data_IF_439493521068
#
_entry.id   IF_439493521068
#
_cell.length_a   1.000
_cell.length_b   1.000
_cell.length_c   1.000
_cell.angle_alpha   90.00
_cell.angle_beta   90.00
_cell.angle_gamma   90.00
#
_symmetry.space_group_name_H-M   'P 1'
#
loop_
_entity.id
_entity.type
_entity.pdbx_description
1 polymer ?
#
# COMPACT_ATOMS: atom_id res chain seq x y z
N UNK A 1 6.85 5.35 25.63
CA UNK A 1 6.60 6.29 24.47
C UNK A 1 6.36 5.92 23.55
N UNK A 2 5.73 6.54 22.33
CA UNK A 2 5.79 5.68 21.15
C UNK A 2 7.73 5.80 20.57
N UNK A 3 8.04 4.76 20.61
CA UNK A 3 9.65 4.95 20.28
C UNK A 3 9.79 5.93 19.12
N UNK A 4 11.24 6.59 18.87
CA UNK A 4 11.07 7.88 18.16
C UNK A 4 11.28 7.55 16.62
N UNK A 5 9.91 7.54 16.05
CA UNK A 5 10.18 6.90 14.81
C UNK A 5 11.22 7.48 13.66
N UNK A 6 11.55 8.67 14.09
CA UNK A 6 12.28 9.89 13.28
C UNK A 6 13.56 8.79 13.78
N UNK A 7 14.11 8.22 15.11
CA UNK A 7 15.16 7.76 15.27
C UNK A 7 15.41 6.31 14.96
N UNK A 8 14.27 5.80 14.60
CA UNK A 8 14.22 3.97 14.68
C UNK A 8 14.33 4.24 13.04
N UNK A 9 13.96 5.14 12.36
CA UNK A 9 14.18 5.56 10.61
C UNK A 9 14.77 6.66 10.63
N UNK A 10 16.34 6.43 10.67
CA UNK A 10 17.25 8.29 10.49
C UNK A 10 17.30 7.97 8.68
N UNK A 11 17.51 9.35 8.55
CA UNK A 11 17.17 10.01 7.13
C UNK A 11 18.39 9.09 6.22
N UNK A 12 17.99 8.23 5.20
CA UNK A 12 19.65 8.19 4.04
C UNK A 12 19.58 9.21 2.92
N UNK A 13 21.07 8.84 2.07
CA UNK A 13 21.13 9.42 1.07
C UNK A 13 20.07 9.13 0.57
N UNK A 14 19.54 10.14 -0.54
CA UNK A 14 18.64 10.28 -1.90
C UNK A 14 19.04 9.38 -3.03
N UNK A 15 20.75 9.10 -2.69
CA UNK A 15 20.86 7.88 -4.21
C UNK A 15 21.13 6.59 -3.62
N UNK A 16 20.02 5.82 -2.43
CA UNK A 16 19.70 4.55 -2.09
C UNK A 16 18.33 4.77 -2.93
N UNK A 17 17.60 5.37 -3.46
CA UNK A 17 16.86 5.45 -4.52
C UNK A 17 17.48 5.45 -5.95
N UNK A 18 18.62 5.48 -6.00
CA UNK A 18 18.95 5.79 -7.65
C UNK A 18 18.50 4.23 -8.36
N UNK A 19 18.85 3.85 -8.21
CA UNK A 19 18.86 1.57 -8.35
C UNK A 19 17.30 1.44 -9.03
N UNK A 20 16.30 1.89 -8.22
CA UNK A 20 14.77 1.88 -8.25
C UNK A 20 14.28 3.07 -9.59
N UNK A 21 14.97 4.18 -9.60
CA UNK A 21 14.86 5.16 -10.47
C UNK A 21 15.01 4.47 -12.39
N UNK A 22 16.56 3.84 -11.94
CA UNK A 22 17.16 3.19 -13.17
C UNK A 22 16.07 1.95 -13.53
N UNK A 23 16.01 1.17 -12.74
CA UNK A 23 14.88 -0.15 -12.82
C UNK A 23 13.54 0.25 -13.14
N UNK A 24 12.58 1.41 -12.71
CA UNK A 24 11.26 1.47 -13.09
C UNK A 24 11.56 2.69 -14.45
N UNK A 25 12.56 3.63 -14.61
CA UNK A 25 12.63 4.77 -15.83
C UNK A 25 11.71 5.64 -15.42
N UNK A 26 11.70 5.86 -14.21
CA UNK A 26 10.52 7.14 -13.43
C UNK A 26 11.28 8.24 -12.77
N UNK A 27 11.14 9.08 -12.43
CA UNK A 27 11.76 10.19 -11.31
C UNK A 27 11.63 9.70 -9.96
N UNK A 28 10.29 8.95 -9.49
CA UNK A 28 10.09 8.63 -8.42
C UNK A 28 8.90 9.64 -7.86
N UNK A 29 8.15 10.79 -8.72
CA UNK A 29 7.27 11.38 -8.42
C UNK A 29 6.11 10.89 -7.69
N UNK A 30 5.81 10.03 -8.20
CA UNK A 30 4.65 9.39 -7.40
C UNK A 30 5.17 8.12 -6.57
N UNK A 31 6.12 7.28 -6.82
CA UNK A 31 6.61 6.11 -6.44
C UNK A 31 7.75 5.88 -7.13
N UNK A 32 8.25 4.43 -7.32
CA UNK A 32 8.75 3.48 -8.18
C UNK A 32 8.01 2.07 -7.91
N UNK A 33 7.28 2.05 -9.40
CA UNK A 33 6.98 0.69 -9.92
C UNK A 33 7.73 -0.34 -10.28
N UNK A 34 8.94 -1.10 -9.43
CA UNK A 34 9.45 -2.27 -9.86
C UNK A 34 8.88 -2.95 -10.99
N UNK A 35 9.84 -3.47 -12.04
CA UNK A 35 9.31 -4.58 -12.69
C UNK A 35 8.44 -5.82 -12.20
N UNK A 36 8.03 -6.52 -12.48
CA UNK A 36 7.26 -7.63 -11.83
C UNK A 36 8.04 -9.34 -11.69
N UNK A 37 9.84 -9.08 -11.05
CA UNK A 37 10.52 -10.39 -11.41
C UNK A 37 11.22 -10.47 -10.10
N UNK A 38 10.98 -11.57 -9.35
CA UNK A 38 10.71 -12.71 -10.00
C UNK A 38 9.57 -13.07 -10.37
N UNK A 39 8.73 -12.47 -9.57
CA UNK A 39 7.30 -12.73 -9.15
C UNK A 39 6.37 -10.79 -8.64
N UNK A 40 5.26 -11.26 -8.81
CA UNK A 40 4.72 -9.82 -8.33
C UNK A 40 3.59 -10.13 -7.85
N UNK A 41 2.43 -9.44 -7.29
CA UNK A 41 1.28 -9.47 -6.71
C UNK A 41 0.58 -7.81 -6.15
N UNK A 42 -0.26 -7.23 -6.75
CA UNK A 42 -1.21 -6.20 -6.38
C UNK A 42 -1.81 -6.50 -4.28
N UNK A 43 -1.65 -5.67 -3.67
CA UNK A 43 -2.22 -6.05 -2.61
C UNK A 43 -3.40 -4.24 -2.82
N UNK A 44 -5.18 -5.05 -3.00
CA UNK A 44 -5.75 -4.01 -2.70
C UNK A 44 -6.02 -3.61 -1.37
N UNK A 45 -6.13 -2.04 -1.69
CA UNK A 45 -6.49 -1.56 -0.41
C UNK A 45 -7.70 -1.61 0.04
N UNK A 46 -7.55 -1.11 1.38
CA UNK A 46 -8.97 -1.33 2.16
C UNK A 46 -10.16 -0.67 1.81
N UNK A 47 -10.82 -1.42 1.62
CA UNK A 47 -12.56 -0.33 1.41
C UNK A 47 -13.70 -1.08 2.30
N UNK A 48 -14.43 -0.48 2.82
CA UNK A 48 -15.64 -0.76 3.82
C UNK A 48 -16.75 -0.13 3.37
N UNK A 49 -17.66 -0.72 3.80
CA UNK A 49 -18.79 -0.85 3.62
C UNK A 49 -19.79 -0.52 5.20
N UNK A 50 -20.44 0.75 4.97
CA UNK A 50 -21.26 1.42 5.92
C UNK A 50 -22.67 -0.26 6.59
N UNK A 51 -22.63 -0.22 7.93
CA UNK A 51 -23.82 -1.22 8.21
C UNK A 51 -24.89 0.17 8.58
N UNK A 52 -26.11 -0.49 8.89
CA UNK A 52 -27.21 -0.04 8.99
C UNK A 52 -27.44 1.22 10.54
N UNK A 53 -26.15 0.71 11.45
CA UNK A 53 -26.20 1.07 12.68
C UNK A 53 -24.85 1.54 12.89
N UNK A 54 -23.83 1.69 11.74
CA UNK A 54 -22.48 2.92 11.83
C UNK A 54 -22.51 3.90 11.85
N UNK A 55 -21.39 4.40 12.81
CA UNK A 55 -21.14 5.85 13.13
C UNK A 55 -20.60 6.42 12.12
N UNK A 56 -20.34 7.73 11.84
CA UNK A 56 -20.07 8.48 10.96
C UNK A 56 -18.28 8.15 10.84
N UNK A 57 -17.82 8.10 9.94
CA UNK A 57 -16.12 7.83 9.57
C UNK A 57 -15.67 8.62 10.11
N UNK A 58 -14.50 7.67 10.84
CA UNK A 58 -13.72 8.42 11.55
C UNK A 58 -12.68 9.14 10.60
N UNK A 59 -12.29 8.51 9.36
CA UNK A 59 -11.95 9.47 8.34
C UNK A 59 -12.02 10.37 8.07
N UNK A 60 -11.24 11.52 7.49
CA UNK A 60 -11.37 12.56 6.51
C UNK A 60 -10.52 12.76 5.59
N UNK A 61 -10.44 13.76 4.69
CA UNK A 61 -9.58 14.29 4.16
C UNK A 61 -8.15 14.38 4.74
N UNK A 62 -8.07 14.45 5.67
CA UNK A 62 -6.62 14.98 6.41
C UNK A 62 -6.56 13.81 7.74
N UNK A 63 -7.25 13.21 8.11
CA UNK A 63 -6.86 11.42 8.19
C UNK A 63 -5.65 10.46 8.39
N UNK A 64 -4.78 9.73 8.69
CA UNK A 64 -4.71 8.43 8.57
C UNK A 64 -6.07 7.52 7.83
N UNK A 65 -5.27 6.95 6.87
CA UNK A 65 -6.52 5.38 6.48
C UNK A 65 -6.71 4.77 7.06
N UNK A 66 -7.66 4.74 8.52
CA UNK A 66 -7.88 3.98 9.50
C UNK A 66 -8.77 2.98 9.45
N UNK A 67 -9.28 2.20 10.21
CA UNK A 67 -10.50 1.78 10.07
C UNK A 67 -11.25 2.71 10.36
N UNK A 68 -12.28 2.78 9.70
CA UNK A 68 -13.40 4.14 9.93
C UNK A 68 -14.42 4.30 10.94
N UNK A 69 -14.16 3.10 12.30
CA UNK A 69 -14.72 2.98 13.57
C UNK A 69 -16.18 1.99 13.70
N UNK A 70 -16.80 1.93 14.44
CA UNK A 70 -17.86 1.27 14.45
C UNK A 70 -19.07 1.09 13.60
N UNK A 71 -19.04 -0.37 13.23
CA UNK A 71 -20.64 -0.68 12.25
C UNK A 71 -19.72 -0.33 11.13
N UNK A 72 -18.30 0.20 10.44
CA UNK A 72 -18.15 -0.25 9.02
C UNK A 72 -17.66 -1.60 9.67
N UNK A 73 -17.66 -2.47 8.38
CA UNK A 73 -16.83 -3.70 7.74
C UNK A 73 -16.15 -3.71 6.44
N UNK A 74 -15.01 -4.29 6.52
CA UNK A 74 -14.28 -4.89 5.70
C UNK A 74 -14.98 -5.24 3.93
N UNK A 75 -15.24 -4.40 3.49
CA UNK A 75 -16.00 -4.89 1.70
C UNK A 75 -14.62 -5.26 1.14
N UNK A 76 -14.63 -6.59 0.64
CA UNK A 76 -13.27 -6.80 -0.43
C UNK A 76 -14.44 -6.40 -1.86
N UNK A 77 -12.53 -6.11 -2.71
CA UNK A 77 -13.03 -5.23 -4.09
C UNK A 77 -13.63 -6.77 -4.94
N UNK A 78 -13.67 -7.88 -4.67
CA UNK A 78 -14.45 -9.56 -5.32
C UNK A 78 -15.65 -8.99 -4.80
N UNK A 79 -15.68 -8.81 -3.47
CA UNK A 79 -17.36 -8.69 -3.59
C UNK A 79 -18.50 -7.76 -3.87
N UNK A 80 -17.29 -6.57 -4.09
CA UNK A 80 -18.12 -5.14 -4.69
C UNK A 80 -18.26 -5.54 -6.08
N UNK A 81 -17.09 -5.97 -6.34
CA UNK A 81 -17.14 -6.25 -8.32
C UNK A 81 -18.13 -7.11 -8.39
N UNK A 82 -18.41 -8.59 -8.24
CA UNK A 82 -19.87 -9.37 -8.12
C UNK A 82 -20.88 -8.75 -7.87
N UNK A 83 -21.46 -7.78 -6.88
CA UNK A 83 -22.74 -7.32 -6.96
C UNK A 83 -22.85 -6.17 -8.14
N UNK A 84 -22.04 -5.84 -8.58
CA UNK A 84 -22.15 -4.71 -9.29
C UNK A 84 -22.19 -4.88 -10.80
N UNK A 85 -21.28 -5.84 -11.22
CA UNK A 85 -20.71 -6.87 -12.48
C UNK A 85 -19.42 -6.27 -13.14
N UNK A 86 -18.65 -5.64 -11.94
CA UNK A 86 -17.54 -5.47 -12.94
C UNK A 86 -16.16 -6.25 -12.58
N UNK A 87 -15.04 -6.38 -13.17
CA UNK A 87 -14.08 -7.32 -12.89
C UNK A 87 -13.22 -6.34 -11.61
N UNK A 88 -12.81 -7.48 -11.03
CA UNK A 88 -12.18 -6.73 -9.60
C UNK A 88 -10.87 -5.20 -10.47
N UNK A 89 -10.27 -6.02 -11.08
CA UNK A 89 -9.64 -4.87 -11.81
C UNK A 89 -9.53 -5.09 -13.26
N UNK A 90 -10.26 -3.98 -14.06
CA UNK A 90 -10.37 -4.15 -15.96
C UNK A 90 -9.18 -4.68 -16.26
N UNK A 91 -9.16 -5.09 -17.56
CA UNK A 91 -8.14 -5.44 -18.15
C UNK A 91 -6.97 -4.53 -18.30
N UNK A 92 -6.21 -3.85 -18.24
CA UNK A 92 -4.98 -2.98 -19.08
C UNK A 92 -5.25 -1.97 -17.79
N UNK A 93 -5.66 -1.95 -16.89
CA UNK A 93 -5.81 -1.27 -15.58
C UNK A 93 -5.07 -1.61 -14.63
N UNK A 94 -5.11 -0.77 -13.43
CA UNK A 94 -4.10 -0.58 -12.46
C UNK A 94 -5.33 -0.54 -11.16
N UNK A 95 -5.05 -1.52 -10.49
CA UNK A 95 -5.74 -0.72 -9.32
C UNK A 95 -5.95 0.53 -8.31
N UNK A 96 -7.11 1.11 -9.17
CA UNK A 96 -6.43 2.51 -8.74
C UNK A 96 -8.94 3.12 -8.98
N UNK A 97 -9.22 4.32 -8.53
CA UNK A 97 -10.80 4.59 -8.30
C UNK A 97 -11.12 4.55 -9.97
N UNK A 98 -10.96 4.30 -11.32
CA UNK A 98 -11.20 3.84 -12.15
C UNK A 98 -11.98 2.15 -12.30
N UNK A 99 -11.78 1.41 -11.64
CA UNK A 99 -11.83 -0.18 -11.27
C UNK A 99 -13.21 -0.88 -11.27
N UNK A 100 -14.36 0.30 -11.08
CA UNK A 100 -15.68 0.02 -10.71
C UNK A 100 -16.57 1.21 -11.06
N UNK A 101 -16.21 1.54 -12.53
CA UNK A 101 -17.01 2.22 -13.35
C UNK A 101 -18.69 2.15 -13.10
N UNK A 102 -19.52 0.55 -13.16
CA UNK A 102 -20.20 0.39 -12.93
C UNK A 102 -21.35 0.78 -11.42
N UNK A 103 -20.46 1.35 -9.91
CA UNK A 103 -20.56 1.89 -8.97
C UNK A 103 -21.82 2.65 -8.69
N UNK A 104 -21.37 4.18 -9.70
CA UNK A 104 -22.46 5.13 -10.43
C UNK A 104 -23.69 4.49 -10.23
N UNK A 105 -23.63 3.59 -11.51
CA UNK A 105 -25.16 3.12 -11.90
C UNK A 105 -25.49 2.40 -10.94
N UNK A 106 -25.34 1.32 -10.09
CA UNK A 106 -25.70 0.60 -9.23
C UNK A 106 -26.26 1.28 -8.08
N UNK A 107 -27.44 0.88 -7.11
CA UNK A 107 -27.61 1.71 -6.26
C UNK A 107 -26.99 1.43 -4.53
N UNK A 108 -26.22 1.85 -4.98
CA UNK A 108 -24.73 2.18 -4.21
C UNK A 108 -25.52 3.55 -3.38
N UNK A 109 -25.33 3.64 -1.72
CA UNK A 109 -26.19 5.06 -1.32
C UNK A 109 -24.82 5.72 -1.04
N UNK A 110 -24.86 7.17 -1.28
CA UNK A 110 -23.94 7.75 -0.94
C UNK A 110 -23.43 7.70 0.54
N UNK A 111 -22.06 7.46 0.03
CA UNK A 111 -21.37 7.49 1.52
C UNK A 111 -21.12 6.22 2.17
N UNK A 112 -21.84 4.80 1.45
CA UNK A 112 -22.27 3.47 2.09
C UNK A 112 -20.98 2.93 1.82
N UNK A 113 -19.96 3.22 1.51
CA UNK A 113 -18.74 3.37 1.26
C UNK A 113 -17.22 3.84 1.18
N UNK A 114 -16.76 4.00 2.06
CA UNK A 114 -15.27 4.11 2.43
C UNK A 114 -14.40 3.60 1.38
N UNK A 115 -14.10 4.41 0.50
CA UNK A 115 -13.11 3.44 -0.94
C UNK A 115 -11.66 3.78 -0.17
N UNK A 116 -10.68 3.02 -0.83
CA UNK A 116 -9.25 2.53 -0.83
C UNK A 116 -8.86 4.66 -0.70
N UNK A 117 -7.41 4.56 0.29
CA UNK A 117 -6.77 5.70 0.10
C UNK A 117 -6.17 5.85 -1.36
N UNK A 118 -5.78 7.22 -1.76
CA UNK A 118 -5.10 7.03 -2.71
C UNK A 118 -3.68 7.39 -2.29
N UNK A 119 -2.54 6.35 -2.35
CA UNK A 119 -0.75 6.72 -2.47
C UNK A 119 -0.76 5.94 -1.12
N UNK A 120 -1.81 5.33 -0.44
CA UNK A 120 -1.55 5.06 1.24
C UNK A 120 -2.52 3.34 1.10
N UNK A 121 -1.90 2.77 2.02
CA UNK A 121 -2.64 1.26 2.76
C UNK A 121 -3.10 1.50 4.03
N UNK A 122 -4.25 1.42 4.10
CA UNK A 122 -4.99 1.30 5.78
C UNK A 122 -4.07 0.39 6.71
N UNK A 123 -4.53 1.20 7.94
CA UNK A 123 -3.75 0.43 9.21
C UNK A 123 -3.58 -1.12 9.12
N UNK A 124 -4.58 -2.14 8.98
CA UNK A 124 -5.18 -3.43 9.19
C UNK A 124 -3.99 -3.59 7.97
N UNK A 125 -3.91 -3.27 6.37
CA UNK A 125 -3.77 -4.23 5.45
C UNK A 125 -2.15 -3.51 5.24
N UNK A 126 -1.58 -2.57 6.55
CA UNK A 126 -0.48 -2.28 6.17
C UNK A 126 0.44 -3.25 7.27
N UNK A 127 0.07 -3.55 8.14
CA UNK A 127 0.27 -4.19 9.55
C UNK A 127 0.85 -5.80 9.04
N UNK A 128 -0.64 -6.39 8.23
CA UNK A 128 -0.31 -7.54 7.92
C UNK A 128 0.71 -7.45 6.32
N UNK A 129 1.02 -6.40 6.10
CA UNK A 129 1.69 -6.64 4.74
C UNK A 129 3.20 -6.50 5.31
N UNK A 130 3.45 -6.10 6.51
CA UNK A 130 4.55 -6.07 7.37
C UNK A 130 4.90 -7.42 7.59
N UNK A 131 4.08 -7.92 8.21
CA UNK A 131 3.97 -9.64 9.15
C UNK A 131 4.41 -10.47 7.67
N UNK A 132 3.77 -10.42 6.72
CA UNK A 132 4.37 -11.17 5.73
C UNK A 132 5.93 -11.06 5.23
N UNK A 133 6.35 -9.77 5.14
CA UNK A 133 7.82 -9.43 4.64
C UNK A 133 8.32 -9.48 5.61
N UNK A 134 8.16 -9.98 6.76
CA UNK A 134 8.94 -10.17 8.14
C UNK A 134 9.27 -11.43 7.48
N UNK A 135 8.13 -12.75 7.78
CA UNK A 135 7.94 -13.81 7.46
C UNK A 135 8.82 -14.51 6.43
N UNK A 136 8.81 -13.58 5.43
CA UNK A 136 9.52 -13.90 4.20
C UNK A 136 10.81 -13.59 4.12
N UNK A 137 11.09 -12.46 4.86
CA UNK A 137 12.63 -12.26 4.94
C UNK A 137 13.58 -13.23 5.51
N UNK A 138 14.94 -13.54 5.16
CA UNK A 138 15.53 -14.61 6.19
C UNK A 138 15.70 -14.14 6.98
N UNK A 139 16.38 -12.53 7.57
CA UNK A 139 16.69 -12.09 8.53
C UNK A 139 15.51 -11.41 9.63
N UNK A 140 13.75 -12.19 9.53
CA UNK A 140 12.65 -11.11 9.73
C UNK A 140 13.07 -10.26 9.80
N UNK A 141 12.69 -9.72 11.52
CA UNK A 141 12.52 -8.58 11.82
C UNK A 141 13.82 -7.55 12.08
N UNK A 142 14.68 -8.47 11.78
CA UNK A 142 16.07 -8.07 11.64
C UNK A 142 16.65 -7.46 10.22
N UNK A 143 16.13 -7.82 9.12
CA UNK A 143 15.81 -7.54 7.91
C UNK A 143 15.96 -5.83 7.58
N UNK A 144 17.81 -5.30 7.18
CA UNK A 144 17.67 -3.98 6.69
C UNK A 144 16.92 -3.59 5.78
N UNK A 145 15.78 -2.53 5.75
CA UNK A 145 15.35 -1.80 4.94
C UNK A 145 15.54 -0.25 4.64
N UNK A 146 14.76 0.25 3.39
CA UNK A 146 15.01 1.48 2.89
C UNK A 146 13.43 1.57 2.98
N UNK A 147 12.90 3.12 3.60
CA UNK A 147 11.38 3.60 3.01
C UNK A 147 11.83 5.10 2.15
N UNK A 148 11.21 5.02 1.09
CA UNK A 148 10.83 6.31 0.42
C UNK A 148 9.49 6.77 0.69
N UNK A 149 9.45 8.24 0.61
CA UNK A 149 8.38 8.61 0.51
C UNK A 149 8.75 9.69 -0.78
N UNK A 150 7.51 9.62 -1.91
CA UNK A 150 7.75 10.58 -3.27
C UNK A 150 7.18 11.91 -2.33
N UNK A 151 7.65 13.38 -3.62
CA UNK A 151 7.61 13.97 -3.28
C UNK A 151 6.17 14.62 -2.73
N UNK A 152 5.14 14.05 -3.84
CA UNK A 152 4.03 14.54 -3.22
C UNK A 152 3.51 14.84 -2.07
N UNK A 153 3.69 13.23 -1.57
CA UNK A 153 2.81 12.60 -0.26
C UNK A 153 4.05 13.00 1.08
N UNK A 154 5.39 13.88 0.46
CA UNK A 154 6.29 14.34 1.57
C UNK A 154 5.80 15.68 1.08
N UNK A 155 5.32 16.41 0.61
CA UNK A 155 5.64 18.02 0.14
C UNK A 155 6.45 18.46 0.31
N UNK A 156 7.58 17.80 -0.19
CA UNK A 156 9.10 17.97 -1.00
C UNK A 156 9.66 17.46 -1.57
N UNK A 157 9.59 18.76 -2.60
CA UNK A 157 10.23 18.19 -4.27
C UNK A 157 11.32 18.77 -4.36
N UNK A 158 12.22 19.29 -3.54
CA UNK A 158 13.80 19.30 -3.46
C UNK A 158 14.76 17.75 -3.74
N UNK A 159 14.27 17.18 -2.46
CA UNK A 159 14.67 15.83 -2.16
C UNK A 159 13.40 14.86 -1.54
N UNK A 160 13.42 13.37 -2.42
CA UNK A 160 12.38 12.17 -1.82
C UNK A 160 12.90 11.80 -0.51
N UNK A 161 11.96 11.48 0.25
CA UNK A 161 13.01 11.30 1.41
C UNK A 161 13.43 9.78 1.72
N UNK A 162 14.38 9.29 1.42
CA UNK A 162 14.96 8.09 1.66
C UNK A 162 14.77 7.82 3.56
N UNK A 163 14.78 6.96 4.50
CA UNK A 163 14.98 6.87 5.35
C UNK A 163 14.97 5.33 5.44
N UNK A 164 16.44 4.75 6.35
CA UNK A 164 16.89 3.52 6.33
C UNK A 164 16.51 2.93 8.03
N UNK A 165 16.06 1.50 8.18
CA UNK A 165 15.65 1.36 9.30
C UNK A 165 15.46 -0.32 9.40
N UNK A 166 15.12 -1.20 10.57
CA UNK A 166 14.76 -2.49 10.54
C UNK A 166 13.02 -2.96 10.27
N UNK A 167 12.96 -3.68 9.34
CA UNK A 167 11.74 -4.56 9.08
C UNK A 167 10.62 -4.92 10.21
N UNK A 168 11.51 -5.17 11.44
CA UNK A 168 10.45 -5.08 13.09
C UNK A 168 9.99 -3.65 13.40
N UNK A 169 10.62 -2.72 12.59
CA UNK A 169 9.79 -1.55 13.03
C UNK A 169 9.06 -0.69 11.88
N UNK A 170 8.63 -1.44 10.90
CA UNK A 170 8.08 -0.89 10.22
C UNK A 170 6.68 -0.39 9.90
N UNK A 171 6.02 -1.25 10.88
CA UNK A 171 4.40 -0.97 11.41
C UNK A 171 4.65 0.45 12.18
N UNK A 172 5.65 0.94 12.70
CA UNK A 172 5.46 2.50 13.07
C UNK A 172 5.30 3.41 12.20
N UNK A 173 6.36 3.14 10.20
CA UNK A 173 5.99 4.07 9.96
C UNK A 173 4.48 4.89 9.04
N UNK A 174 3.63 4.12 9.73
CA UNK A 174 2.18 4.56 9.61
C UNK A 174 2.15 5.72 10.53
N UNK A 175 2.88 5.41 11.70
CA UNK A 175 2.75 6.49 12.94
C UNK A 175 3.12 7.71 12.44
N UNK A 176 4.24 7.90 11.42
CA UNK A 176 4.89 9.10 11.22
C UNK A 176 4.75 9.96 11.50
N UNK A 177 5.32 11.28 12.02
CA UNK A 177 4.55 12.31 12.56
C UNK A 177 4.61 13.37 11.80
N UNK A 178 5.70 13.32 10.45
CA UNK A 178 5.60 14.54 9.55
C UNK A 178 4.65 13.74 8.28
N UNK A 179 4.50 12.85 7.67
CA UNK A 179 3.75 12.05 6.89
C UNK A 179 2.25 11.17 7.10
N UNK A 180 1.28 12.24 6.33
CA UNK A 180 -0.33 10.68 6.57
C UNK A 180 -0.30 9.74 5.89
N UNK A 181 1.11 9.16 5.13
CA UNK A 181 1.16 7.81 3.84
C UNK A 181 1.46 7.03 4.77
N UNK A 182 1.79 5.74 4.03
CA UNK A 182 2.69 4.83 4.37
C UNK A 182 3.52 5.32 3.13
N UNK A 183 5.09 4.65 3.41
CA UNK A 183 6.08 4.65 1.71
C UNK A 183 5.12 4.58 0.54
N UNK A 184 5.93 5.78 -0.35
CA UNK A 184 5.65 4.97 -1.27
C UNK A 184 6.46 4.01 -1.98
N UNK A 185 7.45 3.46 -1.34
CA UNK A 185 8.37 2.57 -1.51
C UNK A 185 8.92 2.03 -0.48
N UNK A 186 8.72 0.61 -0.10
CA UNK A 186 9.79 -0.02 1.20
C UNK A 186 10.23 -0.70 0.81
N UNK A 187 11.67 -1.58 1.08
CA UNK A 187 12.20 -2.64 -0.21
C UNK A 187 13.13 -2.90 1.47
N UNK A 188 13.81 -4.07 1.04
CA UNK A 188 14.53 -4.49 1.57
C UNK A 188 16.09 -4.43 1.20
N UNK A 189 17.23 -4.32 1.83
CA UNK A 189 18.57 -3.53 1.42
C UNK A 189 19.41 -4.43 0.40
N UNK A 190 19.25 -5.43 0.69
CA UNK A 190 19.27 -6.90 -0.14
C UNK A 190 18.69 -6.99 -1.56
N UNK A 191 17.93 -6.08 -1.83
CA UNK A 191 17.06 -6.11 -3.01
C UNK A 191 16.02 -7.41 -3.24
N UNK A 192 15.96 -8.32 -2.04
CA UNK A 192 15.19 -9.52 -2.76
C UNK A 192 13.47 -9.43 -2.62
N UNK A 193 12.91 -8.13 -2.43
CA UNK A 193 11.56 -7.68 -2.43
C UNK A 193 11.61 -6.06 -2.30
N UNK A 194 10.44 -5.59 -3.29
CA UNK A 194 10.56 -3.99 -3.13
C UNK A 194 8.81 -3.98 -2.92
N UNK A 195 8.18 -2.90 -2.32
CA UNK A 195 7.14 -2.37 -2.22
C UNK A 195 6.47 -1.06 -3.42
N UNK A 196 5.59 -0.78 -3.76
CA UNK A 196 5.02 -0.11 -4.56
C UNK A 196 3.69 0.52 -4.30
N UNK A 197 3.30 1.60 -3.63
CA UNK A 197 2.17 2.49 -3.79
C UNK A 197 2.39 3.70 -4.38
N UNK A 198 1.97 3.65 -5.73
CA UNK A 198 1.99 4.78 -6.74
C UNK A 198 0.63 5.90 -6.04
N UNK A 199 1.07 7.28 -5.45
CA UNK A 199 0.20 8.15 -5.33
C UNK A 199 -1.25 8.16 -6.10
N UNK A 200 -1.32 7.80 -7.02
CA UNK A 200 -2.31 7.83 -8.06
C UNK A 200 -3.20 6.65 -8.01
N UNK A 201 -2.76 5.60 -6.70
CA UNK A 201 -3.62 4.42 -6.98
C UNK A 201 -4.22 4.17 -6.04
N UNK A 202 -5.41 2.73 -5.72
CA UNK A 202 -5.53 2.10 -4.27
C UNK A 202 -5.26 0.92 -4.28
N UNK A 203 -3.98 0.51 -4.94
CA UNK A 203 -3.37 -0.73 -4.84
C UNK A 203 -1.65 -0.47 -4.63
N UNK A 204 -1.41 -1.66 -3.57
CA UNK A 204 0.41 -1.51 -3.54
C UNK A 204 0.93 -3.27 -4.08
N UNK A 205 1.65 -2.79 -5.31
CA UNK A 205 2.53 -3.83 -5.74
C UNK A 205 3.45 -4.18 -4.45
N UNK A 206 3.69 -5.19 -4.73
CA UNK A 206 4.78 -6.38 -3.99
C UNK A 206 5.10 -7.46 -5.12
N UNK A 207 6.84 -6.51 -5.36
CA UNK A 207 7.55 -8.04 -6.25
C UNK A 207 8.91 -8.49 -5.40
N UNK A 208 8.72 -9.89 -4.86
CA UNK A 208 9.97 -10.45 -4.72
C UNK A 208 10.02 -12.15 -4.75
N UNK A 209 10.21 -12.66 -4.12
CA UNK A 209 10.22 -14.14 -4.14
C UNK A 209 9.01 -14.84 -4.21
N UNK A 210 8.16 -16.37 -5.12
CA UNK A 210 7.30 -16.66 -5.18
C UNK A 210 6.55 -17.03 -4.04
N UNK A 211 7.54 -17.35 -3.31
CA UNK A 211 7.08 -17.57 -1.21
C UNK A 211 6.05 -17.07 -0.99
N UNK A 212 6.70 -15.38 -1.28
CA UNK A 212 5.88 -14.19 -0.68
C UNK A 212 4.60 -13.99 -1.52
N UNK A 213 4.79 -13.94 -2.63
CA UNK A 213 3.37 -13.62 -3.39
C UNK A 213 2.44 -14.52 -3.28
N UNK A 214 2.59 -15.65 -3.27
CA UNK A 214 1.96 -16.82 -3.11
C UNK A 214 1.49 -16.91 -1.95
N UNK A 215 1.90 -16.35 -0.65
CA UNK A 215 1.56 -16.23 0.35
C UNK A 215 0.01 -14.92 0.69
N UNK A 216 1.00 -13.76 -0.09
CA UNK A 216 -0.13 -12.49 -0.12
C UNK A 216 -1.32 -13.15 -1.06
N UNK A 217 -1.47 -13.93 -1.76
CA UNK A 217 -2.40 -14.15 -2.89
C UNK A 217 -3.56 -15.07 -2.23
N UNK A 218 -3.00 -16.49 -1.06
CA UNK A 218 -3.90 -16.74 -0.56
C UNK A 218 -4.72 -16.34 0.77
N UNK A 219 -3.54 -15.20 1.48
CA UNK A 219 -4.44 -14.49 2.33
C UNK A 219 -5.85 -14.37 2.76
N UNK A 220 -6.64 -14.89 3.52
CA UNK A 220 -7.57 -14.52 3.80
C UNK A 220 -8.41 -12.98 4.20
N UNK A 221 -7.10 -12.56 4.66
CA UNK A 221 -7.49 -10.89 5.32
C UNK A 221 -7.10 -9.97 3.93
N UNK A 222 -5.79 -9.92 3.75
CA UNK A 222 -5.51 -9.19 2.54
C UNK A 222 -6.26 -9.75 1.09
N UNK A 223 -6.38 -8.62 0.71
CA UNK A 223 -6.70 -9.14 -0.79
C UNK A 223 -5.93 -8.80 -1.69
N UNK A 224 -5.13 -10.02 -2.89
CA UNK A 224 -3.79 -9.20 -3.93
C UNK A 224 -4.21 -10.22 -4.52
N UNK A 225 -3.95 -9.36 -6.11
CA UNK A 225 -4.51 -10.24 -7.65
C UNK A 225 -2.92 -10.38 -8.20
N UNK A 226 -2.77 -10.99 -9.08
CA UNK A 226 -1.91 -10.72 -10.26
C UNK A 226 -2.09 -10.55 -11.29
N UNK A 227 -2.04 -9.42 -11.56
CA UNK A 227 -2.19 -8.23 -13.23
C UNK A 227 -0.64 -8.66 -14.19
N UNK A 228 -1.33 -9.80 -15.15
CA UNK A 228 -0.53 -10.44 -16.27
C UNK A 228 0.44 -9.19 -17.03
N UNK A 229 -0.54 -7.65 -17.13
CA UNK A 229 0.50 -6.61 -17.81
C UNK A 229 0.86 -5.83 -17.10
N UNK A 230 1.30 -6.27 -15.78
CA UNK A 230 2.28 -5.29 -14.45
C UNK A 230 3.58 -6.54 -14.61
N UNK A 231 3.77 -7.26 -15.11
CA UNK A 231 4.74 -8.01 -14.63
C UNK A 231 6.52 -8.08 -15.36
#
# INVERSE_FOLDING_TARGET
MPDDILAAWPLAPASEADWLADLAQDDGLTGYEAPGRPDAAWVLGGMYERGEAAEDSLNHEQSRDEHPGPGWQRLRWAELAARIGDPVVPQGLYPCYHCFPSAKEAEIRPGSIEWPAEGSLDRPTWDQLIRFLTEHSPQGTDTPCLAYYNPIIARDFEIGRVRFGRLGDAQSLFDNPEIWYTPSNLWAADHSWVVCTDYDLWGTKVCGPHSLVEALLTDPELEAVRLPWTS
#
